data_IF_193821101032
#
_entry.id   IF_193821101032
#
_cell.length_a   1.000
_cell.length_b   1.000
_cell.length_c   1.000
_cell.angle_alpha   90.00
_cell.angle_beta   90.00
_cell.angle_gamma   90.00
#
_symmetry.space_group_name_H-M   'P 1'
#
loop_
_entity.id
_entity.type
_entity.pdbx_description
1 polymer ?
#
# COMPACT_ATOMS: atom_id res chain seq x y z
N UNK A 1 -27.73 -26.39 2.61
CA UNK A 1 -25.79 -26.28 2.45
C UNK A 1 -25.83 -24.81 2.10
N UNK A 2 -24.55 -24.58 2.86
CA UNK A 2 -23.90 -23.19 2.52
C UNK A 2 -24.23 -22.92 1.45
N UNK A 3 -24.32 -21.31 0.94
CA UNK A 3 -24.36 -20.98 -0.54
C UNK A 3 -22.49 -20.20 -0.39
N UNK A 4 -21.71 -20.77 -1.58
CA UNK A 4 -20.63 -20.36 -1.88
C UNK A 4 -20.63 -19.24 -2.62
N UNK A 5 -19.76 -18.46 -2.51
CA UNK A 5 -19.34 -16.74 -3.20
C UNK A 5 -19.23 -17.19 -4.35
N UNK A 6 -19.50 -17.19 -5.77
CA UNK A 6 -19.51 -17.92 -6.88
C UNK A 6 -18.88 -16.81 -7.70
N UNK A 7 -18.52 -15.24 -7.01
CA UNK A 7 -17.53 -14.45 -7.79
C UNK A 7 -16.37 -15.24 -7.98
N UNK A 8 -16.02 -15.93 -7.01
CA UNK A 8 -14.26 -16.07 -7.24
C UNK A 8 -14.21 -17.16 -8.37
N UNK A 9 -15.45 -17.74 -9.04
CA UNK A 9 -15.00 -18.28 -10.69
C UNK A 9 -14.94 -17.02 -12.03
N UNK A 10 -14.76 -15.70 -11.67
CA UNK A 10 -14.40 -14.68 -12.10
C UNK A 10 -13.28 -14.27 -11.91
N UNK A 11 -12.48 -14.65 -10.91
CA UNK A 11 -11.47 -14.67 -10.34
C UNK A 11 -10.04 -15.62 -11.31
N UNK A 12 -8.91 -15.08 -11.97
CA UNK A 12 -8.27 -15.76 -13.03
C UNK A 12 -7.75 -17.32 -11.87
N UNK A 13 -7.45 -18.76 -12.50
CA UNK A 13 -6.93 -20.00 -12.12
C UNK A 13 -5.92 -19.65 -11.16
N UNK A 14 -5.11 -18.68 -11.34
CA UNK A 14 -3.91 -18.68 -10.55
C UNK A 14 -3.47 -17.41 -10.12
N UNK A 15 -3.15 -16.81 -8.81
CA UNK A 15 -2.56 -15.20 -8.84
C UNK A 15 -1.54 -15.54 -9.93
N UNK A 16 -1.19 -14.25 -10.79
CA UNK A 16 -0.26 -14.24 -11.08
C UNK A 16 1.56 -14.57 -10.81
N UNK A 17 1.70 -14.23 -9.71
CA UNK A 17 3.12 -14.56 -9.04
C UNK A 17 3.43 -16.08 -8.93
N UNK A 18 2.30 -16.86 -8.44
CA UNK A 18 1.82 -18.40 -8.78
C UNK A 18 2.07 -18.79 -9.59
N UNK A 19 1.63 -18.30 -10.83
CA UNK A 19 1.54 -19.30 -11.93
C UNK A 19 3.27 -18.70 -12.92
N UNK A 20 3.71 -17.47 -12.23
CA UNK A 20 4.64 -17.35 -12.91
C UNK A 20 5.99 -18.41 -11.89
N UNK A 21 5.73 -18.73 -11.03
CA UNK A 21 6.53 -19.41 -9.79
C UNK A 21 6.30 -21.25 -10.76
N UNK A 22 5.55 -21.34 -10.95
CA UNK A 22 5.23 -22.90 -11.76
C UNK A 22 5.58 -23.21 -12.74
N UNK A 23 5.59 -21.71 -14.01
CA UNK A 23 5.87 -22.17 -15.12
C UNK A 23 7.93 -21.78 -15.18
N UNK A 24 8.16 -21.28 -13.86
CA UNK A 24 9.47 -21.29 -13.79
C UNK A 24 10.12 -22.53 -13.51
N UNK A 25 9.12 -23.30 -12.24
CA UNK A 25 9.31 -24.76 -12.02
C UNK A 25 9.61 -25.66 -13.31
N UNK A 26 8.48 -25.51 -14.11
CA UNK A 26 8.16 -26.65 -15.64
C UNK A 26 9.27 -26.32 -15.89
N UNK A 27 9.64 -25.16 -16.28
CA UNK A 27 10.97 -24.78 -17.11
C UNK A 27 12.01 -25.37 -16.82
N UNK A 28 12.93 -25.30 -15.70
CA UNK A 28 13.63 -25.64 -14.88
C UNK A 28 13.72 -27.66 -14.81
N UNK A 29 12.54 -27.98 -14.35
CA UNK A 29 12.46 -29.45 -15.12
C UNK A 29 12.20 -30.39 -16.30
N UNK A 30 12.03 -29.41 -17.16
CA UNK A 30 12.03 -29.63 -18.57
C UNK A 30 13.55 -29.44 -19.41
N UNK A 31 14.29 -28.63 -18.58
CA UNK A 31 15.80 -27.97 -19.22
C UNK A 31 16.72 -27.87 -18.12
N UNK A 32 16.65 -29.17 -17.37
CA UNK A 32 17.89 -28.95 -16.04
C UNK A 32 19.25 -28.63 -16.53
N UNK A 33 19.95 -28.43 -17.44
CA UNK A 33 21.13 -27.91 -18.23
C UNK A 33 20.68 -26.58 -18.42
N UNK A 34 19.72 -25.83 -18.22
CA UNK A 34 19.59 -24.12 -18.05
C UNK A 34 18.81 -23.89 -17.14
N UNK A 35 18.72 -24.67 -15.73
CA UNK A 35 17.77 -24.24 -14.49
C UNK A 35 18.77 -23.07 -13.98
N UNK A 36 20.26 -23.00 -13.70
CA UNK A 36 21.25 -22.57 -13.38
C UNK A 36 21.22 -20.45 -14.12
N UNK A 37 20.54 -21.02 -14.88
CA UNK A 37 20.58 -19.85 -15.84
C UNK A 37 19.77 -19.10 -16.03
N UNK A 38 18.59 -19.35 -15.16
CA UNK A 38 17.42 -18.68 -15.26
C UNK A 38 17.51 -16.89 -14.68
N UNK A 39 17.19 -15.89 -15.49
CA UNK A 39 17.47 -14.83 -14.77
C UNK A 39 15.92 -14.24 -14.12
N UNK A 40 15.32 -14.85 -13.15
CA UNK A 40 14.40 -14.14 -12.36
C UNK A 40 13.99 -12.87 -12.00
N UNK A 41 13.52 -11.94 -13.10
CA UNK A 41 12.77 -10.89 -13.42
C UNK A 41 11.25 -10.66 -12.64
N UNK A 42 10.44 -11.52 -12.27
CA UNK A 42 9.03 -12.01 -12.46
C UNK A 42 8.73 -11.27 -11.41
N UNK A 43 9.06 -10.88 -9.81
CA UNK A 43 8.89 -10.52 -8.45
C UNK A 43 10.20 -9.47 -8.09
N UNK A 44 9.64 -7.98 -8.37
CA UNK A 44 10.37 -7.14 -7.67
C UNK A 44 10.74 -7.38 -6.02
N UNK A 45 11.81 -7.70 -5.69
CA UNK A 45 11.21 -7.96 -3.93
C UNK A 45 13.12 -6.66 -3.75
N UNK A 46 13.14 -6.74 -2.29
CA UNK A 46 13.87 -6.31 -1.88
C UNK A 46 15.29 -7.31 -1.38
N UNK A 47 16.09 -7.29 -1.92
CA UNK A 47 17.06 -8.54 -1.15
C UNK A 47 18.68 -7.71 -0.26
N UNK A 48 18.11 -6.83 0.16
CA UNK A 48 19.51 -6.29 1.14
C UNK A 48 18.58 -6.95 2.62
N UNK A 49 19.35 -6.97 3.71
CA UNK A 49 19.10 -7.08 5.08
C UNK A 49 18.31 -6.01 5.56
N UNK A 50 17.13 -6.44 6.54
CA UNK A 50 16.90 -5.09 7.88
C UNK A 50 18.23 -4.17 7.86
N UNK A 51 18.29 -2.99 8.29
CA UNK A 51 19.28 -2.21 8.59
C UNK A 51 19.42 -2.45 9.72
N UNK A 52 20.71 -2.01 10.90
CA UNK A 52 21.23 -2.04 11.77
C UNK A 52 20.31 -1.83 12.71
N UNK A 53 19.83 -0.31 12.75
CA UNK A 53 19.30 0.27 14.15
C UNK A 53 17.62 -1.03 14.18
N UNK A 54 17.07 -0.98 12.86
CA UNK A 54 16.25 -1.92 12.93
C UNK A 54 16.39 -3.26 14.21
N UNK A 55 17.23 -4.28 13.11
CA UNK A 55 17.90 -5.34 13.91
C UNK A 55 18.38 -5.03 15.55
N UNK A 56 18.70 -3.53 15.72
CA UNK A 56 18.88 -3.70 17.04
C UNK A 56 17.86 -3.86 17.80
N UNK A 57 16.30 -2.29 17.69
CA UNK A 57 15.52 -2.49 17.63
C UNK A 57 14.46 -3.82 18.27
N UNK A 58 14.60 -4.85 17.18
CA UNK A 58 14.20 -6.00 17.48
C UNK A 58 14.69 -6.98 18.74
N UNK A 59 15.89 -6.67 18.90
CA UNK A 59 16.60 -7.59 20.08
C UNK A 59 16.28 -6.57 21.73
N UNK A 60 16.14 -4.98 21.17
CA UNK A 60 15.51 -4.40 22.67
C UNK A 60 14.00 -5.10 23.15
N UNK A 61 13.01 -5.12 21.61
CA UNK A 61 11.74 -5.46 21.86
C UNK A 61 11.95 -6.90 22.29
N UNK A 62 11.74 -7.86 21.86
CA UNK A 62 12.30 -9.05 22.47
C UNK A 62 12.49 -9.45 23.97
N UNK A 63 13.96 -8.78 24.23
CA UNK A 63 14.25 -8.71 25.48
C UNK A 63 13.64 -7.94 26.47
N UNK A 64 12.63 -6.94 26.39
CA UNK A 64 11.62 -7.16 26.62
C UNK A 64 10.78 -7.54 27.46
N UNK A 65 10.10 -8.47 26.48
CA UNK A 65 9.03 -9.94 26.54
C UNK A 65 9.93 -10.16 27.66
N UNK A 66 10.97 -10.30 28.17
CA UNK A 66 11.47 -11.42 29.39
C UNK A 66 11.21 -11.00 30.75
N UNK A 67 10.47 -9.83 30.82
CA UNK A 67 10.78 -9.00 31.52
C UNK A 67 9.18 -8.49 32.25
N UNK A 68 8.52 -8.99 33.58
CA UNK A 68 6.90 -8.79 33.92
C UNK A 68 6.39 -7.29 33.99
N UNK A 69 7.81 -6.43 33.79
CA UNK A 69 7.11 -4.71 34.20
C UNK A 69 7.11 -4.09 32.55
N UNK A 70 7.99 -5.04 31.50
CA UNK A 70 7.86 -4.20 30.33
C UNK A 70 6.87 -5.69 29.50
N UNK A 71 6.42 -6.37 30.17
CA UNK A 71 6.09 -7.25 28.87
C UNK A 71 4.99 -6.76 28.93
N UNK A 72 4.34 -6.80 27.06
CA UNK A 72 3.15 -6.23 26.39
C UNK A 72 2.61 -7.73 26.12
N UNK A 73 1.01 -7.75 26.61
CA UNK A 73 -0.03 -8.66 25.93
C UNK A 73 -0.65 -8.25 25.22
N UNK A 74 -2.06 -8.27 24.58
CA UNK A 74 -2.87 -7.41 23.32
C UNK A 74 -2.20 -6.27 23.94
N UNK A 75 -2.30 -5.64 22.30
CA UNK A 75 -2.04 -4.08 22.00
C UNK A 75 -3.11 -3.49 21.64
N UNK A 76 -2.96 -2.29 21.83
CA UNK A 76 -4.53 -1.63 20.84
C UNK A 76 -4.68 -1.96 19.30
N UNK A 77 -5.95 -2.40 18.75
CA UNK A 77 -5.90 -2.67 17.49
C UNK A 77 -5.31 -1.81 16.07
N UNK A 78 -5.72 -0.54 16.39
CA UNK A 78 -5.00 0.32 15.78
C UNK A 78 -3.46 0.65 15.74
N UNK A 79 -3.31 -0.09 16.54
CA UNK A 79 -1.39 0.17 16.75
C UNK A 79 -1.20 1.12 18.37
N UNK A 80 -0.02 0.90 18.78
CA UNK A 80 0.62 1.51 19.91
C UNK A 80 1.00 2.96 18.99
N UNK A 81 0.43 3.90 20.16
CA UNK A 81 0.50 5.22 20.14
C UNK A 81 1.89 5.73 19.63
N UNK A 82 3.34 5.00 20.40
CA UNK A 82 4.84 5.48 20.03
C UNK A 82 4.80 5.30 18.22
N UNK A 83 4.12 4.46 17.61
CA UNK A 83 4.58 3.98 16.45
C UNK A 83 3.79 4.79 15.36
N UNK A 84 2.65 5.01 15.81
CA UNK A 84 1.08 5.94 15.25
C UNK A 84 1.86 7.48 15.20
N UNK A 85 2.69 8.11 16.03
CA UNK A 85 3.17 9.02 16.54
C UNK A 85 4.19 9.58 15.72
N UNK A 86 5.39 8.40 15.70
CA UNK A 86 6.58 8.16 14.55
C UNK A 86 5.83 8.59 13.20
N UNK A 87 4.86 8.18 12.54
CA UNK A 87 4.24 7.88 11.42
C UNK A 87 4.26 8.94 11.68
N UNK A 88 3.38 10.13 12.05
CA UNK A 88 2.31 11.48 12.04
C UNK A 88 4.28 12.35 12.11
N UNK A 89 4.89 12.37 13.09
CA UNK A 89 5.85 13.01 12.53
C UNK A 89 6.87 12.74 11.90
N UNK A 90 7.37 11.55 10.34
CA UNK A 90 7.14 11.01 9.46
C UNK A 90 6.92 12.28 8.43
N UNK A 91 5.23 12.28 8.46
CA UNK A 91 4.80 13.19 7.42
C UNK A 91 4.82 14.71 7.92
N UNK A 92 4.71 15.04 9.33
CA UNK A 92 5.37 16.74 9.36
C UNK A 92 6.24 16.92 8.72
N UNK A 93 7.40 16.32 8.85
CA UNK A 93 8.72 16.54 8.02
C UNK A 93 8.83 16.55 6.63
N UNK A 94 7.69 16.17 6.19
CA UNK A 94 7.27 16.31 4.67
C UNK A 94 6.44 17.66 4.54
N UNK A 95 5.96 18.40 5.49
CA UNK A 95 5.17 19.63 5.54
C UNK A 95 3.81 18.95 5.01
N UNK A 96 3.13 17.71 5.92
CA UNK A 96 1.96 16.98 6.03
C UNK A 96 1.70 17.23 6.99
N UNK A 97 0.04 17.60 7.74
CA UNK A 97 -0.15 17.65 8.79
C UNK A 97 -1.26 15.92 8.50
N UNK A 98 -0.78 14.84 9.14
CA UNK A 98 -1.23 13.63 9.97
C UNK A 98 -1.66 13.57 10.90
N UNK A 99 -2.80 13.36 11.58
CA UNK A 99 -3.45 13.52 13.13
C UNK A 99 -2.86 11.49 13.21
N UNK A 100 -2.23 10.79 14.70
CA UNK A 100 -2.03 9.87 14.72
C UNK A 100 -2.73 9.31 14.94
N UNK A 101 -4.51 9.50 15.23
CA UNK A 101 -5.58 8.97 15.76
C UNK A 101 -6.23 8.53 14.20
N UNK A 102 -5.56 8.89 12.94
CA UNK A 102 -5.74 8.34 11.76
C UNK A 102 -5.11 7.37 11.20
N UNK A 103 -4.45 7.36 11.84
CA UNK A 103 -3.65 5.90 10.99
C UNK A 103 -3.58 4.59 12.01
N UNK A 104 -3.48 3.70 11.23
CA UNK A 104 -3.82 2.38 11.74
C UNK A 104 -3.08 1.34 11.35
N UNK A 105 -2.31 0.83 11.91
CA UNK A 105 -1.00 -0.02 11.97
C UNK A 105 -1.31 -1.72 11.55
N UNK A 106 -0.95 -2.03 10.16
CA UNK A 106 -1.43 -3.67 9.76
C UNK A 106 0.36 -3.80 9.36
N UNK A 107 0.19 -5.34 9.06
CA UNK A 107 0.59 -6.73 8.61
C UNK A 107 1.24 -6.73 7.12
N UNK A 108 0.91 -5.88 6.69
CA UNK A 108 0.69 -5.51 5.22
C UNK A 108 0.37 -4.65 4.27
N UNK A 109 0.50 -3.73 3.38
CA UNK A 109 -0.21 -2.89 2.61
C UNK A 109 -1.37 -4.10 1.94
N UNK A 110 -0.93 -5.30 0.95
CA UNK A 110 -1.71 -6.02 0.41
C UNK A 110 -2.83 -6.55 1.53
N UNK A 111 -3.25 -6.27 2.60
CA UNK A 111 -3.68 -6.93 3.61
C UNK A 111 -5.20 -5.54 3.60
N UNK A 112 -4.61 -4.62 3.91
CA UNK A 112 -5.65 -3.39 3.73
C UNK A 112 -5.90 -3.08 2.59
N UNK A 113 -5.35 -3.10 1.18
CA UNK A 113 -6.11 -3.06 0.47
C UNK A 113 -7.21 -4.00 -0.20
N UNK A 114 -7.19 -5.14 0.21
CA UNK A 114 -8.42 -6.46 0.51
C UNK A 114 -9.24 -6.17 1.36
N UNK A 115 -8.51 -5.93 2.79
CA UNK A 115 -9.67 -5.70 3.75
C UNK A 115 -10.51 -4.30 3.63
N UNK A 116 -10.06 -3.18 3.26
CA UNK A 116 -10.73 -2.27 3.29
C UNK A 116 -12.27 -1.98 2.11
N UNK A 117 -12.23 -2.79 0.91
CA UNK A 117 -13.32 -3.51 -0.03
C UNK A 117 -14.55 -4.17 1.13
N UNK A 118 -14.63 -4.81 2.32
CA UNK A 118 -15.57 -4.94 3.03
C UNK A 118 -16.31 -3.40 3.81
N UNK A 119 -15.72 -1.73 3.43
CA UNK A 119 -16.21 -0.85 3.72
C UNK A 119 -17.01 -0.75 2.69
N UNK A 120 -17.45 -0.79 1.56
CA UNK A 120 -18.36 -0.91 0.17
C UNK A 120 -19.21 -2.05 -0.17
N UNK A 121 -20.17 -1.30 -0.41
CA UNK A 121 -21.29 -2.37 -0.67
C UNK A 121 -20.74 -2.82 -2.10
N UNK A 122 -21.40 -3.93 -2.36
CA UNK A 122 -20.74 -4.78 -4.04
C UNK A 122 -21.05 -4.31 -5.31
N UNK A 123 -22.22 -3.36 -4.58
CA UNK A 123 -22.70 -2.42 -6.77
C UNK A 123 -22.01 -1.53 -6.59
N UNK A 124 -21.37 -0.83 -6.13
CA UNK A 124 -20.05 -0.02 -6.01
C UNK A 124 -19.62 -0.21 -8.05
N UNK A 125 -19.00 0.79 -8.32
CA UNK A 125 -18.17 0.97 -9.53
C UNK A 125 -17.41 1.02 -9.00
N UNK A 126 -16.03 0.37 -9.93
CA UNK A 126 -14.62 0.51 -9.44
C UNK A 126 -13.51 0.86 -11.01
N UNK A 127 -12.93 1.96 -10.33
CA UNK A 127 -12.16 2.91 -11.37
C UNK A 127 -10.66 2.02 -11.11
N UNK A 128 -9.98 1.32 -12.02
CA UNK A 128 -9.04 1.01 -12.10
C UNK A 128 -7.90 1.19 -12.90
N UNK A 129 -6.45 1.93 -12.74
CA UNK A 129 -5.20 1.70 -13.53
C UNK A 129 -5.26 0.75 -14.16
N UNK A 130 -4.86 0.58 -16.00
CA UNK A 130 -4.29 -0.58 -16.53
C UNK A 130 -3.42 -0.46 -17.17
N UNK A 131 -1.83 -0.86 -17.04
CA UNK A 131 -1.36 -1.98 -16.01
C UNK A 131 -1.47 -1.40 -14.95
N UNK A 132 -1.41 -2.52 -13.50
CA UNK A 132 -1.70 -2.16 -12.39
C UNK A 132 -1.19 -3.13 -11.61
N UNK A 133 -1.00 -3.25 -10.39
CA UNK A 133 -1.21 -4.57 -9.19
C UNK A 133 -2.53 -5.36 -9.30
N UNK A 134 -2.32 -6.55 -9.18
CA UNK A 134 -3.24 -7.14 -9.65
C UNK A 134 -4.22 -7.45 -8.25
N UNK A 135 -3.82 -7.31 -7.01
CA UNK A 135 -4.49 -7.26 -5.98
C UNK A 135 -6.12 -6.22 -5.91
N UNK A 136 -6.19 -4.88 -6.42
CA UNK A 136 -6.94 -4.07 -6.67
C UNK A 136 -8.21 -4.68 -7.39
N UNK A 137 -7.73 -5.97 -8.37
CA UNK A 137 -8.53 -6.32 -9.53
C UNK A 137 -9.07 -7.23 -8.62
N UNK A 138 -8.43 -8.12 -8.14
CA UNK A 138 -8.81 -9.83 -8.06
C UNK A 138 -9.55 -9.65 -6.41
N UNK A 139 -9.50 -8.45 -5.96
CA UNK A 139 -10.15 -8.15 -5.01
C UNK A 139 -11.65 -7.36 -4.72
N UNK A 140 -11.75 -6.84 -5.73
CA UNK A 140 -12.97 -6.07 -6.36
C UNK A 140 -14.03 -7.18 -7.07
N UNK A 141 -12.85 -8.40 -7.90
CA UNK A 141 -13.53 -9.36 -8.61
C UNK A 141 -14.30 -10.33 -7.48
N UNK A 142 -13.48 -10.76 -6.54
CA UNK A 142 -13.94 -11.89 -5.44
C UNK A 142 -15.46 -11.12 -4.59
N UNK A 143 -15.29 -9.72 -4.67
CA UNK A 143 -16.52 -9.16 -3.96
C UNK A 143 -17.20 -8.92 -4.81
N UNK A 144 -17.45 -9.06 -6.25
CA UNK A 144 -18.35 -9.39 -7.36
C UNK A 144 -18.60 -7.57 -7.81
N UNK A 145 -17.72 -6.67 -7.28
CA UNK A 145 -18.04 -5.20 -8.28
C UNK A 145 -17.74 -5.10 -9.31
N UNK A 146 -18.44 -4.09 -10.26
CA UNK A 146 -18.42 -3.53 -11.20
C UNK A 146 -16.57 -3.28 -11.61
N UNK A 147 -15.89 -3.57 -12.20
CA UNK A 147 -14.55 -2.82 -12.76
C UNK A 147 -14.95 -2.12 -14.24
N UNK A 148 -13.89 -0.82 -13.62
CA UNK A 148 -13.73 -0.24 -15.21
C UNK A 148 -12.24 0.16 -15.17
N UNK A 149 -11.53 -0.17 -16.40
CA UNK A 149 -9.85 -0.21 -16.47
C UNK A 149 -9.68 1.47 -17.03
N UNK A 150 -8.77 1.60 -17.02
CA UNK A 150 -8.19 3.34 -17.31
C UNK A 150 -6.67 3.22 -17.97
N UNK A 151 -6.78 3.10 -19.53
CA UNK A 151 -5.30 2.30 -20.01
C UNK A 151 -4.56 3.39 -19.70
N UNK A 152 -3.05 3.11 -18.87
CA UNK A 152 -2.01 3.71 -19.03
C UNK A 152 -1.28 3.45 -20.30
N UNK A 153 -1.06 4.15 -21.13
CA UNK A 153 0.00 3.74 -22.52
C UNK A 153 1.22 4.60 -22.48
N UNK A 154 2.01 4.50 -23.41
CA UNK A 154 3.02 5.55 -23.23
C UNK A 154 2.67 7.17 -23.80
N UNK A 155 1.51 7.50 -24.66
CA UNK A 155 0.87 8.35 -25.04
C UNK A 155 0.79 9.46 -23.39
N UNK A 156 0.25 8.55 -22.52
CA UNK A 156 -0.50 9.02 -21.36
C UNK A 156 0.77 8.79 -20.29
N UNK A 157 1.96 8.67 -20.51
CA UNK A 157 3.19 8.20 -19.64
C UNK A 157 2.83 7.03 -18.34
N UNK A 158 1.43 6.43 -18.88
CA UNK A 158 0.96 5.15 -17.86
C UNK A 158 0.46 5.84 -16.87
N UNK A 159 -0.21 7.48 -16.54
CA UNK A 159 -0.34 8.52 -16.31
C UNK A 159 -2.06 8.88 -16.53
N UNK A 160 -2.99 7.64 -16.56
CA UNK A 160 -4.51 8.19 -17.03
C UNK A 160 -5.03 9.47 -16.07
N UNK A 161 -5.97 10.24 -16.60
CA UNK A 161 -6.54 11.28 -16.06
C UNK A 161 -7.85 10.72 -16.00
N UNK A 162 -8.56 11.86 -15.07
CA UNK A 162 -9.99 11.58 -14.96
C UNK A 162 -10.89 11.89 -16.24
N UNK A 163 -11.74 11.71 -16.55
CA UNK A 163 -13.16 11.20 -17.15
C UNK A 163 -14.50 11.99 -17.07
N UNK A 164 -14.73 12.77 -17.11
CA UNK A 164 -16.10 13.32 -16.70
C UNK A 164 -17.65 12.61 -17.13
N UNK A 165 -16.72 11.78 -18.11
CA UNK A 165 -18.06 10.74 -18.80
C UNK A 165 -17.76 9.47 -17.98
N UNK A 166 -16.87 8.82 -17.16
CA UNK A 166 -16.78 7.67 -16.47
C UNK A 166 -17.76 8.20 -14.86
N UNK A 167 -18.26 7.33 -14.41
CA UNK A 167 -18.64 7.64 -13.25
C UNK A 167 -18.35 6.31 -11.95
N UNK A 168 -17.81 6.58 -11.15
CA UNK A 168 -16.78 5.55 -10.43
C UNK A 168 -17.43 5.76 -8.80
N UNK A 169 -17.39 4.91 -8.04
CA UNK A 169 -17.81 5.19 -6.40
C UNK A 169 -16.18 4.94 -5.64
N UNK A 170 -15.41 3.79 -6.19
CA UNK A 170 -13.99 4.00 -6.24
C UNK A 170 -12.93 3.97 -7.09
N UNK A 171 -12.39 4.94 -6.66
CA UNK A 171 -10.92 5.24 -7.60
C UNK A 171 -9.31 4.41 -6.64
N UNK A 172 -8.79 3.51 -7.41
CA UNK A 172 -7.33 2.64 -7.31
C UNK A 172 -6.39 3.54 -7.45
N UNK A 173 -5.38 4.47 -7.49
CA UNK A 173 -4.18 5.16 -7.55
C UNK A 173 -2.72 4.77 -6.99
N UNK A 174 -1.99 3.94 -7.59
CA UNK A 174 -0.85 4.00 -7.10
C UNK A 174 0.16 4.69 -8.00
N UNK A 175 1.26 5.35 -6.61
CA UNK A 175 2.30 6.23 -7.49
C UNK A 175 3.24 6.77 -6.33
N UNK A 176 4.17 5.90 -6.64
CA UNK A 176 4.84 5.76 -7.64
C UNK A 176 3.79 4.09 -8.37
N UNK A 177 3.73 4.06 -9.07
CA UNK A 177 2.31 2.81 -9.77
C UNK A 177 3.25 1.65 -9.97
N UNK A 178 3.13 0.25 -9.60
CA UNK A 178 3.34 -0.91 -9.54
C UNK A 178 2.52 -1.42 -11.29
N UNK A 179 3.15 -2.06 -12.28
CA UNK A 179 4.48 -2.42 -12.58
C UNK A 179 5.60 -0.94 -13.32
N UNK A 180 4.70 0.39 -13.25
CA UNK A 180 5.15 0.86 -14.60
C UNK A 180 6.13 1.89 -13.90
N UNK A 181 6.23 2.15 -12.94
CA UNK A 181 7.22 2.97 -12.09
C UNK A 181 6.65 4.79 -12.32
N UNK A 182 5.35 4.99 -13.16
CA UNK A 182 5.45 6.20 -13.03
C UNK A 182 4.28 6.84 -12.35
N UNK A 183 5.00 8.42 -11.71
CA UNK A 183 4.42 9.10 -10.18
C UNK A 183 3.75 10.41 -10.76
N UNK A 184 2.46 10.60 -10.52
CA UNK A 184 1.42 11.55 -10.42
C UNK A 184 2.32 12.95 -9.79
N UNK A 185 2.13 14.06 -11.20
CA UNK A 185 2.83 15.07 -10.28
C UNK A 185 1.12 15.99 -9.00
N UNK A 186 1.59 17.11 -8.85
CA UNK A 186 0.68 17.51 -8.01
C UNK A 186 -0.75 18.17 -9.07
N UNK A 187 -0.79 18.50 -10.08
CA UNK A 187 -1.79 19.11 -10.82
C UNK A 187 -2.35 17.79 -11.11
N UNK A 188 -1.93 16.61 -11.34
CA UNK A 188 -2.53 15.25 -11.84
C UNK A 188 -3.50 14.71 -10.60
N UNK A 189 -2.45 15.09 -9.49
CA UNK A 189 -3.64 14.24 -8.03
C UNK A 189 -4.52 15.28 -8.15
N UNK A 190 -4.23 16.22 -7.97
CA UNK A 190 -5.32 17.48 -8.07
C UNK A 190 -6.75 17.65 -8.69
N UNK A 191 -6.34 16.86 -9.84
CA UNK A 191 -7.57 16.93 -10.90
C UNK A 191 -8.35 15.21 -10.49
N UNK A 192 -7.49 14.17 -9.66
CA UNK A 192 -8.32 12.91 -9.05
C UNK A 192 -9.10 13.89 -8.30
N UNK A 193 -8.26 14.64 -7.38
CA UNK A 193 -9.08 14.74 -6.29
C UNK A 193 -10.56 15.43 -6.37
N UNK A 194 -10.28 16.26 -7.17
CA UNK A 194 -11.39 17.21 -7.43
C UNK A 194 -12.46 16.53 -8.36
N UNK A 195 -12.00 15.55 -9.23
CA UNK A 195 -13.17 14.72 -9.53
C UNK A 195 -13.70 13.98 -8.81
N UNK A 196 -12.85 13.25 -7.44
CA UNK A 196 -13.73 12.38 -7.03
C UNK A 196 -14.57 13.24 -5.44
N UNK A 197 -13.72 14.38 -5.33
CA UNK A 197 -15.27 15.39 -4.63
C UNK A 197 -16.33 15.80 -5.34
N UNK A 198 -15.66 15.97 -6.43
CA UNK A 198 -17.40 16.21 -7.53
C UNK A 198 -18.60 14.73 -7.31
N UNK A 199 -17.96 14.02 -7.44
CA UNK A 199 -18.55 12.64 -7.86
C UNK A 199 -18.87 11.92 -6.65
N UNK A 200 -18.79 12.42 -5.44
CA UNK A 200 -18.48 11.47 -3.91
C UNK A 200 -18.13 10.46 -4.44
N UNK A 201 -17.07 10.56 -4.86
CA UNK A 201 -15.97 9.10 -4.99
C UNK A 201 -14.93 8.85 -3.64
N UNK A 202 -14.81 7.53 -3.11
CA UNK A 202 -13.41 7.10 -2.55
C UNK A 202 -12.37 7.59 -3.34
N UNK A 203 -10.98 7.90 -2.98
CA UNK A 203 -9.65 7.45 -3.85
C UNK A 203 -8.89 6.65 -2.59
N UNK A 204 -8.65 5.14 -3.49
CA UNK A 204 -7.87 3.91 -2.51
C UNK A 204 -6.46 5.07 -3.02
N UNK A 205 -5.77 5.06 -2.36
CA UNK A 205 -4.34 5.90 -3.06
C UNK A 205 -2.80 4.45 -2.49
N UNK A 206 -2.29 3.61 -2.94
CA UNK A 206 -1.18 3.04 -2.82
C UNK A 206 0.27 4.03 -2.67
N UNK A 207 0.98 3.90 -1.79
CA UNK A 207 2.13 5.30 -1.71
C UNK A 207 3.51 3.89 -1.49
N UNK A 208 3.24 2.48 -1.95
CA UNK A 208 4.23 1.84 -1.00
C UNK A 208 4.94 1.93 -1.82
N UNK A 209 5.40 2.45 -2.65
CA UNK A 209 6.84 2.94 -3.42
C UNK A 209 7.25 4.31 -2.81
N UNK A 210 6.42 5.40 -1.91
CA UNK A 210 6.98 6.76 -2.21
C UNK A 210 8.41 7.09 -1.72
N UNK A 211 8.79 6.31 -1.40
CA UNK A 211 10.11 6.46 -0.75
C UNK A 211 11.65 6.61 -1.68
N UNK A 212 10.65 5.40 -3.34
CA UNK A 212 12.19 5.39 -4.32
C UNK A 212 11.71 6.99 -5.09
N UNK A 213 10.82 7.96 -4.62
CA UNK A 213 10.33 9.83 -5.33
C UNK A 213 11.97 9.81 -5.46
N UNK A 214 12.45 10.15 -6.02
CA UNK A 214 13.75 10.81 -6.12
C UNK A 214 13.77 12.56 -6.72
N UNK A 215 12.41 12.82 -7.12
CA UNK A 215 11.82 14.18 -7.89
C UNK A 215 11.04 14.68 -6.70
N UNK A 216 12.11 16.34 -6.02
CA UNK A 216 11.66 16.69 -4.75
C UNK A 216 9.92 17.42 -4.88
N UNK A 217 9.79 17.60 -6.38
CA UNK A 217 8.64 18.50 -7.05
C UNK A 217 7.07 17.58 -6.96
N UNK A 218 7.60 16.10 -6.86
CA UNK A 218 7.03 15.07 -6.98
C UNK A 218 5.94 14.76 -5.52
N UNK A 219 4.71 14.72 -5.56
CA UNK A 219 4.09 14.41 -3.68
C UNK A 219 4.47 12.75 -3.70
N UNK A 220 4.56 12.83 -2.18
CA UNK A 220 5.32 11.62 -1.59
C UNK A 220 3.83 10.86 -1.07
N UNK A 221 2.96 11.89 -0.69
CA UNK A 221 1.26 11.02 0.09
C UNK A 221 0.26 12.63 -0.96
N UNK A 222 -0.80 11.89 -1.11
CA UNK A 222 -1.84 12.27 -1.76
C UNK A 222 -2.54 13.46 -0.61
N UNK A 223 -2.17 13.73 0.70
CA UNK A 223 -2.59 14.19 1.77
C UNK A 223 -1.65 16.01 1.36
N UNK A 224 -0.58 15.98 0.79
CA UNK A 224 -0.32 16.99 0.16
C UNK A 224 -0.85 18.07 -0.74
N UNK A 225 -2.31 17.40 -1.10
CA UNK A 225 -2.98 17.47 -2.05
C UNK A 225 -4.57 18.62 -1.65
N UNK A 226 -4.52 19.45 -1.35
CA UNK A 226 -6.01 19.98 -0.66
C UNK A 226 -7.17 19.53 -0.80
N UNK A 227 -7.82 19.34 0.03
CA UNK A 227 -9.48 18.15 -0.15
C UNK A 227 -8.79 16.92 -0.15
N UNK A 228 -7.94 16.10 -0.12
CA UNK A 228 -7.77 14.77 -0.28
C UNK A 228 -8.00 14.15 1.21
N UNK A 229 -8.20 14.82 2.27
CA UNK A 229 -8.45 14.51 3.28
C UNK A 229 -10.19 14.15 3.36
N UNK A 230 -10.34 15.05 2.21
CA UNK A 230 -12.37 14.17 2.75
C UNK A 230 -12.39 13.04 1.49
N UNK A 231 -11.71 13.21 0.86
CA UNK A 231 -11.94 11.43 -0.39
C UNK A 231 -11.07 10.63 -0.55
N UNK A 232 -9.76 10.93 -0.14
CA UNK A 232 -8.44 9.64 -0.08
C UNK A 232 -8.68 8.74 0.96
N UNK A 233 -8.29 7.40 1.28
CA UNK A 233 -7.53 6.31 1.62
C UNK A 233 -6.32 6.56 1.45
N UNK A 234 -4.77 6.49 2.61
CA UNK A 234 -3.77 5.92 1.96
C UNK A 234 -2.80 4.82 2.51
N UNK A 235 -2.60 3.63 1.47
CA UNK A 235 -2.04 2.72 2.21
C UNK A 235 -0.18 2.83 1.78
N UNK A 236 0.35 2.91 2.77
CA UNK A 236 1.58 2.40 2.94
C UNK A 236 2.60 1.54 3.16
N UNK A 237 3.59 1.34 3.08
CA UNK A 237 4.62 -0.15 3.58
C UNK A 237 6.01 0.11 3.59
N UNK A 238 6.60 -0.44 5.04
CA UNK A 238 7.89 -0.61 4.86
C UNK A 238 8.23 -1.82 4.37
N UNK A 239 7.55 -2.37 3.31
CA UNK A 239 8.06 -3.73 2.90
C UNK A 239 9.47 -3.54 1.58
N UNK A 240 9.26 -1.96 1.21
CA UNK A 240 9.72 -1.57 -0.19
C UNK A 240 10.86 -0.95 0.30
N UNK A 241 10.31 0.32 1.72
CA UNK A 241 11.37 1.69 2.11
C UNK A 241 12.28 0.65 2.73
N UNK A 242 11.83 -0.07 3.86
CA UNK A 242 13.44 -0.57 4.68
C UNK A 242 13.04 -2.13 4.62
N UNK A 243 12.63 -2.97 3.99
CA UNK A 243 12.76 -4.60 3.74
C UNK A 243 11.95 -5.46 4.82
N UNK A 244 10.69 -4.74 5.22
CA UNK A 244 9.78 -5.31 5.95
C UNK A 244 8.94 -6.61 5.37
N UNK A 245 9.57 -7.13 4.14
CA UNK A 245 9.04 -8.36 3.37
C UNK A 245 8.39 -9.45 4.07
N UNK A 246 9.58 -9.76 5.11
CA UNK A 246 9.04 -10.99 5.36
C UNK A 246 8.58 -11.00 7.36
N UNK A 247 9.32 -9.61 7.73
CA UNK A 247 8.79 -8.97 9.24
C UNK A 247 7.23 -8.38 9.38
N UNK A 248 6.62 -8.02 7.89
CA UNK A 248 5.28 -7.41 7.85
C UNK A 248 4.85 -6.07 8.92
N UNK A 249 4.93 -5.32 8.00
CA UNK A 249 4.65 -3.64 8.71
C UNK A 249 3.99 -2.99 7.55
N UNK A 250 2.58 -2.09 7.37
CA UNK A 250 2.13 -1.66 7.15
C UNK A 250 1.47 -0.12 7.89
N UNK A 251 0.77 0.44 7.17
CA UNK A 251 -0.16 1.50 7.75
C UNK A 251 -1.28 1.67 6.97
N UNK A 252 -2.12 2.21 7.17
CA UNK A 252 -3.31 2.58 6.35
C UNK A 252 -3.89 4.01 6.98
N UNK A 253 -3.75 5.64 6.27
CA UNK A 253 -4.58 6.62 6.82
C UNK A 253 -5.47 6.99 6.32
N UNK A 254 -6.81 6.92 7.59
CA UNK A 254 -7.45 7.77 7.57
C UNK A 254 -8.06 8.14 7.83
N UNK A 255 -8.44 9.17 7.04
CA UNK A 255 -8.83 10.89 7.69
C UNK A 255 -10.26 10.50 8.64
N UNK A 256 -10.61 11.54 9.32
CA UNK A 256 -11.64 11.63 10.32
C UNK A 256 -12.84 12.68 9.39
N UNK A 257 -12.33 13.67 8.59
CA UNK A 257 -12.65 14.35 7.80
C UNK A 257 -13.45 13.02 6.04
N UNK A 258 -13.22 11.81 6.10
CA UNK A 258 -13.77 11.45 4.97
C UNK A 258 -15.24 10.79 5.59
N UNK A 259 -16.09 11.59 5.57
CA UNK A 259 -17.41 10.92 5.54
C UNK A 259 -18.26 11.08 4.09
N UNK A 260 -19.32 9.69 4.27
CA UNK A 260 -20.51 9.45 3.84
C UNK A 260 -22.20 9.92 3.59
N UNK A 261 -22.86 10.58 3.08
CA UNK A 261 -24.19 10.18 3.38
C UNK A 261 -24.71 8.99 3.15
N UNK A 262 -25.04 8.01 4.08
CA UNK A 262 -25.83 7.27 3.44
C UNK A 262 -27.33 7.51 3.34
N UNK A 263 -28.00 6.63 2.19
CA UNK A 263 -29.25 6.09 1.48
C UNK A 263 -30.24 6.67 2.53
N UNK A 264 -30.22 6.39 4.06
CA UNK A 264 -31.40 6.98 4.86
C UNK A 264 -31.08 7.76 5.66
N UNK A 265 -29.75 8.87 5.16
CA UNK A 265 -29.76 10.72 5.12
C UNK A 265 -28.68 10.39 6.60
N UNK A 266 -27.92 9.51 6.91
CA UNK A 266 -27.61 9.14 8.14
C UNK A 266 -25.70 9.71 8.01
N UNK A 267 -25.02 10.54 8.38
CA UNK A 267 -23.57 10.92 7.83
C UNK A 267 -22.78 9.44 8.43
N UNK A 268 -22.00 8.84 7.88
CA UNK A 268 -20.87 7.55 7.87
C UNK A 268 -19.37 8.02 7.71
N UNK A 269 -18.69 7.99 9.13
CA UNK A 269 -16.98 8.01 8.91
C UNK A 269 -16.66 6.68 8.15
N UNK A 270 -15.60 6.74 7.19
CA UNK A 270 -15.03 5.95 6.89
C UNK A 270 -13.73 5.23 8.06
N UNK A 271 -13.02 6.72 8.31
CA UNK A 271 -12.66 6.33 9.55
C UNK A 271 -12.91 5.61 10.81
N UNK A 272 -14.06 5.23 11.53
CA UNK A 272 -15.26 4.80 12.53
C UNK A 272 -15.64 3.17 11.85
N UNK A 273 -15.72 3.39 10.28
CA UNK A 273 -16.06 1.62 10.21
C UNK A 273 -15.01 1.30 10.08
N UNK A 274 -13.88 1.65 9.38
CA UNK A 274 -12.60 1.14 9.73
C UNK A 274 -12.08 0.84 10.69
N UNK A 275 -12.01 1.59 11.63
CA UNK A 275 -11.65 1.89 12.98
C UNK A 275 -12.31 0.15 13.95
N UNK A 276 -13.69 -0.25 13.52
CA UNK A 276 -14.84 -1.06 13.72
C UNK A 276 -14.50 -2.69 13.22
N UNK A 277 -14.14 -2.05 11.81
CA UNK A 277 -13.37 -3.77 11.22
C UNK A 277 -12.65 -4.16 11.93
N UNK A 278 -11.24 -3.47 12.19
CA UNK A 278 -10.28 -3.57 12.96
C UNK A 278 -10.21 -3.95 14.07
N UNK A 279 -10.88 -3.01 14.84
CA UNK A 279 -11.34 -3.78 16.28
C UNK A 279 -11.82 -5.22 16.27
N UNK A 280 -12.74 -5.69 15.52
CA UNK A 280 -13.49 -6.73 15.32
C UNK A 280 -12.64 -8.04 14.62
N UNK A 281 -11.82 -7.33 13.23
CA UNK A 281 -11.56 -8.74 13.25
C UNK A 281 -9.71 -8.73 12.44
N UNK A 282 -9.04 -7.72 13.72
CA UNK A 282 -7.79 -7.80 13.30
C UNK A 282 -7.35 -7.46 14.78
N UNK A 283 -6.66 -8.16 15.72
CA UNK A 283 -5.52 -7.74 16.85
C UNK A 283 -4.01 -7.19 17.14
N UNK A 284 -4.07 -6.14 15.51
CA UNK A 284 -2.84 -5.33 15.51
C UNK A 284 -2.16 -6.05 15.06
N UNK A 285 -0.69 -5.52 14.55
CA UNK A 285 0.59 -6.11 14.02
C UNK A 285 1.27 -6.35 15.71
N UNK A 286 2.30 -7.59 15.47
CA UNK A 286 3.42 -7.83 16.83
C UNK A 286 4.01 -6.73 17.32
N UNK A 287 4.44 -6.30 19.10
CA UNK A 287 4.67 -5.08 19.44
C UNK A 287 6.07 -5.22 18.69
N UNK A 288 7.03 -6.29 18.74
CA UNK A 288 8.14 -6.30 18.87
C UNK A 288 8.60 -6.01 17.29
N UNK A 289 7.38 -5.89 16.33
CA UNK A 289 7.53 -5.27 15.31
C UNK A 289 6.88 -3.77 15.04
N UNK A 290 5.92 -3.32 15.76
CA UNK A 290 6.00 -2.09 15.99
C UNK A 290 6.95 -0.98 16.51
N UNK A 291 7.82 -1.86 17.25
CA UNK A 291 8.53 -1.12 17.95
C UNK A 291 9.89 -0.97 16.77
N UNK A 292 10.16 -2.35 16.33
CA UNK A 292 11.06 -1.82 15.35
C UNK A 292 11.03 -0.97 14.08
N UNK A 293 9.49 -1.09 13.48
CA UNK A 293 9.34 -0.38 12.88
C UNK A 293 9.13 1.67 12.96
N UNK A 294 8.84 1.69 14.45
CA UNK A 294 9.44 2.80 14.90
C UNK A 294 10.74 3.41 14.55
N UNK A 295 11.40 2.72 14.63
CA UNK A 295 13.01 2.97 14.39
C UNK A 295 13.37 3.12 13.61
N UNK A 296 12.34 2.95 12.26
CA UNK A 296 12.81 3.46 10.84
C UNK A 296 12.63 5.01 10.47
N UNK A 297 11.80 5.57 11.17
CA UNK A 297 11.40 6.54 11.40
C UNK A 297 12.33 7.78 11.83
N UNK A 298 13.41 7.65 12.62
CA UNK A 298 14.52 8.27 13.30
C UNK A 298 14.96 8.72 11.90
N UNK A 299 15.83 9.85 12.38
CA UNK A 299 16.72 10.47 11.54
C UNK A 299 17.66 9.20 11.27
N UNK A 300 18.14 8.22 12.15
CA UNK A 300 19.26 7.66 11.90
C UNK A 300 18.66 6.06 11.28
N UNK A 301 17.25 5.58 11.26
CA UNK A 301 16.92 4.67 10.82
C UNK A 301 16.53 5.13 9.41
N UNK A 302 16.11 6.40 8.74
CA UNK A 302 15.87 6.91 7.92
C UNK A 302 16.84 6.78 7.30
N UNK A 303 18.34 7.40 7.29
CA UNK A 303 19.04 7.64 6.57
C UNK A 303 20.24 6.40 6.52
N UNK A 304 20.17 5.18 7.23
CA UNK A 304 19.97 3.94 6.95
C UNK A 304 19.35 3.28 5.51
N UNK A 305 17.89 3.75 5.99
CA UNK A 305 17.18 2.86 4.74
C UNK A 305 17.16 3.46 3.47
N UNK A 306 17.68 4.95 3.47
CA UNK A 306 18.31 6.03 2.00
C UNK A 306 18.94 5.14 1.51
N UNK A 307 20.31 4.63 2.34
CA UNK A 307 21.16 3.89 1.50
C UNK A 307 20.79 2.68 0.35
N UNK A 308 20.39 1.88 1.21
CA UNK A 308 19.28 0.92 0.77
C UNK A 308 18.79 1.11 -0.56
N UNK A 309 17.84 2.49 -0.53
CA UNK A 309 17.36 2.81 -1.77
C UNK A 309 17.95 3.68 -2.62
N UNK A 310 19.16 3.88 -2.31
CA UNK A 310 20.30 4.57 -3.39
C UNK A 310 21.02 3.30 -3.93
N UNK A 311 21.16 2.32 -3.42
CA UNK A 311 21.59 1.22 -3.75
C UNK A 311 21.03 0.62 -5.02
N UNK A 312 19.66 0.55 -4.82
CA UNK A 312 18.14 0.02 -5.25
C UNK A 312 18.38 0.57 -6.89
N UNK A 313 18.27 2.10 -6.78
CA UNK A 313 18.07 3.13 -7.58
C UNK A 313 19.51 3.01 -8.58
N UNK A 314 20.81 2.43 -7.80
CA UNK A 314 21.94 2.31 -8.64
C UNK A 314 21.69 1.72 -9.57
N UNK A 315 20.95 0.22 -9.52
CA UNK A 315 20.87 -0.87 -10.24
C UNK A 315 19.92 -0.84 -11.89
N UNK A 316 19.72 0.28 -11.67
CA UNK A 316 19.08 0.90 -13.15
C UNK A 316 19.75 1.45 -13.96
N UNK A 317 21.16 1.54 -13.85
CA UNK A 317 22.10 1.97 -14.63
C UNK A 317 23.54 0.59 -15.23
N UNK A 318 23.09 -0.31 -14.33
CA UNK A 318 23.91 -1.61 -14.02
C UNK A 318 22.78 -2.72 -15.75
N UNK A 319 21.14 -2.55 -15.42
CA UNK A 319 20.44 -2.78 -16.39
C UNK A 319 19.67 -2.18 -17.77
N UNK A 320 20.40 -1.13 -18.08
CA UNK A 320 20.10 -0.28 -19.13
C UNK A 320 21.43 0.45 -20.03
N UNK A 321 22.66 -0.35 -19.41
CA UNK A 321 23.40 0.22 -19.87
C UNK A 321 24.28 0.65 -21.75
N UNK A 322 23.13 0.34 -22.48
CA UNK A 322 22.73 0.52 -24.08
C UNK A 322 21.76 1.58 -24.26
N UNK A 323 21.22 2.14 -24.11
CA UNK A 323 20.21 3.47 -24.36
C UNK A 323 21.31 4.56 -24.97
N UNK A 324 20.99 4.77 -25.92
CA UNK A 324 22.24 5.00 -26.84
C UNK A 324 21.60 7.09 -26.32
#
# INVERSE_FOLDING_TARGET
>A
MPKLNENYQNVKDSYLFAEIARRVKVYEETHPDKADQIIRLGIGDVTLPLTKSVIEALHEAVDSQAVSETFMGYGPEQGYEFARKAIADYYARNGIEVDPAAIFISDGAKSDTGNITELFSNDNVVLVPDPVYPVYVDTNTMDGKKIIYMNGTEENDFLPMPDDKVKADIIYLCSPNNPTGASYNKEQLKAWVDYALKNDSVILYDSAYEAFITDQDLPRSIYAIEGAKECAIEFCSLSKTAGFTGTRFSYTVVPTELVFTASNGATLSLHDMWNRRQSTKFNGTPYIIQYAAARVFTEEGMAECQQNIEYYLSLIHISEPTRP
#
